data_IF_984965594181
#
_entry.id   IF_984965594181
#
_cell.length_a   1.000
_cell.length_b   1.000
_cell.length_c   1.000
_cell.angle_alpha   90.00
_cell.angle_beta   90.00
_cell.angle_gamma   90.00
#
_symmetry.space_group_name_H-M   'P 1'
#
loop_
_entity.id
_entity.type
_entity.pdbx_description
1 polymer ?
#
# COMPACT_ATOMS: atom_id res chain seq x y z
N UNK A 1 -26.82 -9.25 -10.27
CA UNK A 1 -25.53 -9.34 -10.25
C UNK A 1 -24.68 -8.23 -9.78
N UNK A 2 -23.69 -7.84 -9.05
CA UNK A 2 -23.36 -6.63 -8.77
C UNK A 2 -21.75 -6.92 -8.92
N UNK A 3 -21.66 -5.96 -9.42
CA UNK A 3 -19.56 -6.11 -10.07
C UNK A 3 -19.06 -5.01 -8.78
N UNK A 4 -17.81 -5.83 -8.09
CA UNK A 4 -16.96 -4.80 -7.44
C UNK A 4 -15.86 -5.19 -8.05
N UNK A 5 -14.64 -4.20 -8.21
CA UNK A 5 -13.78 -4.02 -8.61
C UNK A 5 -12.39 -4.10 -8.16
N UNK A 6 -11.15 -4.39 -7.08
CA UNK A 6 -10.32 -4.49 -6.85
C UNK A 6 -9.58 -3.52 -7.04
N UNK A 7 -8.62 -2.81 -6.48
CA UNK A 7 -7.69 -1.86 -6.84
C UNK A 7 -6.26 -2.53 -7.62
N UNK A 8 -5.58 -3.49 -6.66
CA UNK A 8 -4.68 -4.48 -6.93
C UNK A 8 -4.89 -5.54 -7.28
N UNK A 9 -4.12 -6.39 -7.79
CA UNK A 9 -4.07 -8.25 -7.33
C UNK A 9 -4.18 -8.67 -6.20
N UNK A 10 -4.95 -9.89 -6.09
CA UNK A 10 -5.73 -10.05 -5.76
C UNK A 10 -4.89 -11.13 -4.28
N UNK A 11 -5.05 -9.85 -2.88
CA UNK A 11 -3.95 -10.00 -1.65
C UNK A 11 -4.68 -9.93 -0.02
N UNK A 12 -3.94 -10.42 0.86
CA UNK A 12 -4.78 -10.28 1.74
C UNK A 12 -5.31 -9.17 2.28
N UNK A 13 -5.19 -7.94 1.74
CA UNK A 13 -5.71 -6.40 2.10
C UNK A 13 -7.32 -6.69 1.39
N UNK A 14 -7.74 -7.60 0.61
CA UNK A 14 -8.56 -8.01 -0.17
C UNK A 14 -9.49 -8.90 0.61
N UNK A 15 -9.05 -9.66 1.45
CA UNK A 15 -9.33 -10.86 2.39
C UNK A 15 -10.95 -11.12 2.57
N UNK A 16 -11.64 -9.93 3.50
CA UNK A 16 -12.95 -9.56 3.72
C UNK A 16 -13.94 -9.36 2.48
N UNK A 17 -13.09 -9.00 1.38
CA UNK A 17 -14.57 -9.08 0.17
C UNK A 17 -14.47 -10.73 -0.04
N UNK A 18 -13.48 -11.56 -0.14
CA UNK A 18 -13.43 -13.48 -0.91
C UNK A 18 -13.90 -13.97 0.45
N UNK A 19 -13.45 -13.55 1.49
CA UNK A 19 -13.85 -14.38 2.73
C UNK A 19 -15.47 -14.19 2.79
N UNK A 20 -15.60 -12.98 2.47
CA UNK A 20 -17.40 -12.08 2.89
C UNK A 20 -18.51 -13.68 1.64
N UNK A 21 -17.64 -13.65 0.47
CA UNK A 21 -18.27 -14.11 -0.58
C UNK A 21 -18.01 -15.39 -0.38
N UNK A 22 -16.78 -15.98 0.14
CA UNK A 22 -16.98 -17.76 0.09
C UNK A 22 -17.84 -18.04 1.35
N UNK A 23 -18.16 -17.13 2.33
CA UNK A 23 -18.80 -17.39 3.34
C UNK A 23 -20.31 -16.99 3.45
N UNK A 24 -21.09 -16.68 2.12
CA UNK A 24 -22.47 -16.68 1.37
C UNK A 24 -22.81 -15.16 2.16
N UNK A 25 -22.25 -14.60 2.57
CA UNK A 25 -22.57 -13.01 3.28
C UNK A 25 -23.08 -12.50 2.10
N UNK A 26 -23.10 -12.00 1.38
CA UNK A 26 -23.78 -11.39 0.22
C UNK A 26 -24.69 -12.06 -0.52
N UNK A 27 -24.72 -13.49 -0.65
CA UNK A 27 -26.18 -14.59 -1.16
C UNK A 27 -26.95 -14.51 0.15
N UNK A 28 -26.89 -13.93 0.79
CA UNK A 28 -27.89 -14.17 2.12
C UNK A 28 -28.68 -12.65 2.30
N UNK A 29 -27.86 -11.21 1.50
CA UNK A 29 -28.54 -10.15 1.55
C UNK A 29 -29.07 -10.23 0.24
N UNK A 30 -29.03 -11.43 -1.09
CA UNK A 30 -29.63 -11.15 -1.98
C UNK A 30 -28.48 -10.66 -3.35
N UNK A 31 -27.28 -10.39 -2.68
CA UNK A 31 -26.40 -10.23 -3.52
C UNK A 31 -25.56 -11.38 -4.12
N UNK A 32 -25.78 -11.09 -5.72
CA UNK A 32 -24.71 -12.07 -6.71
C UNK A 32 -23.55 -11.35 -6.85
N UNK A 33 -22.54 -11.56 -5.87
CA UNK A 33 -21.14 -11.02 -6.12
C UNK A 33 -20.49 -11.10 -6.95
N UNK A 34 -19.82 -10.46 -8.47
CA UNK A 34 -18.67 -10.94 -8.95
C UNK A 34 -17.34 -9.46 -8.29
N UNK A 35 -16.12 -10.32 -7.92
CA UNK A 35 -14.98 -9.88 -7.40
C UNK A 35 -14.38 -10.05 -8.59
N UNK A 36 -13.63 -8.32 -9.24
CA UNK A 36 -12.69 -8.32 -10.75
C UNK A 36 -11.63 -7.89 -9.98
N UNK A 37 -10.70 -8.69 -10.83
CA UNK A 37 -9.28 -7.63 -10.94
C UNK A 37 -8.88 -6.03 -11.69
N UNK A 38 -8.00 -5.56 -11.05
CA UNK A 38 -7.79 -4.54 -11.80
C UNK A 38 -7.91 -4.26 -13.19
N UNK A 39 -8.50 -3.25 -13.99
CA UNK A 39 -8.30 -3.26 -15.54
C UNK A 39 -7.37 -2.25 -15.80
N UNK A 40 -6.69 -3.38 -16.80
CA UNK A 40 -5.27 -2.48 -17.46
C UNK A 40 -5.74 -1.32 -18.10
N UNK A 41 -5.08 0.11 -17.14
CA UNK A 41 -5.34 1.58 -18.09
C UNK A 41 -6.42 1.75 -17.75
N UNK A 42 -7.04 1.48 -16.89
CA UNK A 42 -8.19 2.06 -16.58
C UNK A 42 -8.76 2.01 -14.82
N UNK A 43 -9.02 3.28 -14.36
CA UNK A 43 -9.22 3.97 -13.11
C UNK A 43 -10.40 3.11 -12.38
N UNK A 44 -10.94 2.52 -11.30
CA UNK A 44 -12.02 2.59 -10.94
C UNK A 44 -12.94 3.07 -10.21
N UNK A 45 -12.79 4.57 -10.14
CA UNK A 45 -13.55 5.92 -10.18
C UNK A 45 -14.30 6.07 -11.09
N UNK A 46 -13.67 5.76 -12.47
CA UNK A 46 -14.33 6.10 -14.07
C UNK A 46 -15.19 4.89 -14.17
N UNK A 47 -15.02 3.91 -13.98
CA UNK A 47 -15.72 2.63 -14.58
C UNK A 47 -17.04 2.70 -13.23
N UNK A 48 -17.07 3.50 -12.11
CA UNK A 48 -18.03 2.95 -10.99
C UNK A 48 -18.80 4.53 -11.59
N UNK A 49 -18.24 5.95 -11.47
CA UNK A 49 -18.82 6.93 -12.61
C UNK A 49 -19.57 7.17 -13.52
N UNK A 50 -19.29 6.26 -14.49
CA UNK A 50 -19.73 6.19 -15.65
C UNK A 50 -20.73 5.21 -15.69
N UNK A 51 -21.23 4.47 -14.59
CA UNK A 51 -22.01 3.27 -14.41
C UNK A 51 -21.83 1.98 -14.97
N UNK A 52 -20.47 2.07 -15.31
CA UNK A 52 -20.24 0.38 -16.01
C UNK A 52 -20.15 -0.79 -14.80
N UNK A 53 -20.10 -0.65 -13.38
CA UNK A 53 -20.00 -1.19 -12.75
C UNK A 53 -19.87 -0.27 -11.05
N UNK A 54 -20.86 -1.56 -9.91
CA UNK A 54 -21.14 -0.79 -9.47
C UNK A 54 -20.30 -0.48 -8.05
N UNK A 55 -19.63 -1.23 -7.57
CA UNK A 55 -18.80 -1.08 -6.70
C UNK A 55 -17.12 -0.55 -7.18
N UNK A 56 -16.10 -0.30 -6.39
CA UNK A 56 -14.78 -0.45 -6.78
C UNK A 56 -13.80 0.36 -5.18
N UNK A 57 -12.73 -0.40 -5.21
CA UNK A 57 -11.72 -0.01 -4.25
C UNK A 57 -10.79 0.57 -4.65
N UNK A 58 -10.76 1.90 -4.11
CA UNK A 58 -9.64 2.96 -4.20
C UNK A 58 -9.72 3.68 -3.24
N UNK A 59 -8.09 4.67 -4.14
CA UNK A 59 -7.39 5.62 -2.87
C UNK A 59 -8.19 6.38 -2.42
N UNK A 60 -8.13 7.37 -1.62
CA UNK A 60 -8.21 8.63 -1.16
C UNK A 60 -8.32 9.60 -2.06
N UNK A 61 -7.02 9.76 -2.72
CA UNK A 61 -6.39 11.20 -3.67
C UNK A 61 -7.00 10.60 -5.05
N UNK A 62 -7.40 9.04 -5.19
CA UNK A 62 -7.65 9.48 -6.74
C UNK A 62 -9.54 9.35 -6.48
N UNK A 63 -9.80 8.95 -5.14
CA UNK A 63 -11.25 9.08 -5.16
C UNK A 63 -11.74 10.63 -4.80
N UNK A 64 -11.04 11.50 -4.74
CA UNK A 64 -11.03 13.29 -4.49
C UNK A 64 -10.96 14.00 -5.59
N UNK A 65 -9.92 13.46 -6.61
CA UNK A 65 -9.73 13.85 -7.90
C UNK A 65 -10.66 13.74 -8.76
N UNK A 66 -11.31 12.10 -8.78
CA UNK A 66 -12.49 11.87 -9.50
C UNK A 66 -13.95 13.27 -9.10
N UNK A 67 -13.94 12.82 -7.84
CA UNK A 67 -15.22 13.99 -7.29
C UNK A 67 -14.96 14.98 -7.60
N UNK A 68 -14.04 16.15 -7.74
CA UNK A 68 -13.55 17.53 -7.69
C UNK A 68 -13.58 17.62 -9.38
N UNK A 69 -13.38 16.76 -10.15
CA UNK A 69 -13.86 16.59 -11.76
C UNK A 69 -15.50 15.89 -12.06
N UNK A 70 -16.42 16.18 -11.27
CA UNK A 70 -17.76 16.39 -11.20
C UNK A 70 -18.26 14.28 -11.49
N UNK A 71 -17.09 13.55 -11.28
CA UNK A 71 -17.72 12.02 -11.70
C UNK A 71 -18.82 11.76 -10.20
N UNK A 72 -20.05 11.41 -10.52
CA UNK A 72 -21.03 10.93 -9.62
C UNK A 72 -20.39 9.42 -8.59
N UNK A 73 -19.47 9.91 -8.19
CA UNK A 73 -19.25 8.37 -6.94
C UNK A 73 -19.37 8.95 -5.69
N UNK A 74 -19.46 8.07 -4.52
CA UNK A 74 -19.96 8.23 -3.39
C UNK A 74 -18.66 7.21 -2.78
N UNK A 75 -18.38 7.43 -1.36
CA UNK A 75 -17.53 6.78 -0.54
C UNK A 75 -18.64 6.02 0.70
N UNK A 76 -18.24 5.13 0.77
CA UNK A 76 -19.49 4.33 1.43
C UNK A 76 -18.73 3.37 2.43
N UNK A 77 -17.53 3.07 2.98
CA UNK A 77 -16.22 2.81 3.59
C UNK A 77 -14.67 3.05 3.32
N UNK A 78 -14.54 2.85 4.25
CA UNK A 78 -12.98 3.02 4.78
C UNK A 78 -12.39 1.76 5.29
N UNK A 79 -11.93 0.91 4.36
CA UNK A 79 -11.45 -0.28 4.88
C UNK A 79 -9.66 0.02 5.68
N UNK A 80 -9.06 0.94 5.36
CA UNK A 80 -7.84 1.65 6.06
C UNK A 80 -7.75 2.62 6.27
N UNK A 81 -8.22 2.99 7.59
CA UNK A 81 -7.97 4.00 7.74
C UNK A 81 -7.00 5.21 8.34
N UNK A 82 -6.10 4.63 8.11
CA UNK A 82 -4.52 4.78 8.41
C UNK A 82 -3.43 4.55 7.40
N UNK A 83 -2.51 5.30 6.89
CA UNK A 83 -1.52 5.29 6.01
C UNK A 83 -0.61 4.03 6.22
N UNK A 84 -0.88 3.12 5.00
CA UNK A 84 -0.01 1.81 5.39
C UNK A 84 1.24 2.06 4.90
N UNK A 85 2.08 2.75 4.51
CA UNK A 85 3.08 3.26 4.23
C UNK A 85 3.81 3.33 5.54
N UNK A 86 5.04 2.22 5.01
CA UNK A 86 6.53 2.53 6.24
C UNK A 86 7.61 1.90 5.53
N UNK A 87 8.89 2.67 6.27
CA UNK A 87 10.29 1.82 6.15
C UNK A 87 10.28 0.66 7.07
N UNK A 88 10.62 -0.29 6.04
CA UNK A 88 10.95 -1.75 6.97
C UNK A 88 12.47 -1.96 6.85
N UNK A 89 13.11 -2.08 7.60
CA UNK A 89 14.30 -2.89 8.00
C UNK A 89 14.47 -4.19 8.75
N UNK A 90 16.13 -4.83 8.24
CA UNK A 90 16.18 -5.95 9.43
C UNK A 90 16.54 -5.73 10.33
N UNK A 91 16.31 -6.10 12.06
CA UNK A 91 16.55 -5.78 13.14
C UNK A 91 17.97 -5.85 13.50
N UNK A 92 18.35 -7.08 12.86
CA UNK A 92 20.27 -6.61 13.02
C UNK A 92 20.28 -5.93 12.61
N UNK A 93 20.48 -4.73 11.45
CA UNK A 93 20.84 -4.02 10.56
C UNK A 93 21.16 -2.78 11.58
N UNK A 94 20.92 -2.37 12.61
CA UNK A 94 21.09 -1.83 13.71
C UNK A 94 20.47 -0.02 13.05
N UNK A 95 19.87 -0.07 12.41
CA UNK A 95 18.52 1.00 11.98
C UNK A 95 17.74 1.13 12.99
N UNK A 96 17.65 1.68 14.41
CA UNK A 96 16.83 2.12 14.94
C UNK A 96 15.63 3.24 14.96
N UNK A 97 15.98 4.03 14.41
CA UNK A 97 15.75 5.60 14.03
C UNK A 97 16.28 6.39 13.13
N UNK A 98 15.19 7.16 12.72
CA UNK A 98 14.97 8.28 11.34
C UNK A 98 16.58 8.53 11.14
N UNK A 99 17.16 8.88 12.41
CA UNK A 99 18.69 9.51 12.11
C UNK A 99 19.72 8.30 11.66
N UNK A 100 19.42 7.31 11.50
CA UNK A 100 20.45 6.42 11.67
C UNK A 100 20.35 5.93 10.29
N UNK A 101 18.85 6.70 9.38
CA UNK A 101 18.87 6.28 8.11
C UNK A 101 19.99 6.72 7.20
N UNK A 102 20.72 7.58 7.50
CA UNK A 102 21.83 8.04 6.58
C UNK A 102 22.49 7.35 5.67
N UNK A 103 22.80 7.34 4.23
CA UNK A 103 23.20 6.52 3.43
C UNK A 103 22.87 5.14 3.70
N UNK A 104 21.67 5.33 3.72
CA UNK A 104 20.66 3.89 3.60
C UNK A 104 20.64 3.29 1.89
N UNK A 105 20.97 2.07 1.43
CA UNK A 105 19.65 1.35 0.14
C UNK A 105 18.44 1.31 0.79
N UNK A 106 17.66 2.06 0.22
CA UNK A 106 16.16 2.28 0.12
C UNK A 106 15.39 1.57 -1.26
N UNK A 107 14.88 0.42 -1.13
CA UNK A 107 14.33 -0.35 -2.03
C UNK A 107 13.01 0.24 -2.36
N UNK A 108 12.43 0.30 -3.27
CA UNK A 108 11.20 1.08 -4.30
C UNK A 108 11.15 0.22 -5.09
N UNK A 109 9.27 -0.23 -5.61
CA UNK A 109 9.36 -0.71 -6.83
C UNK A 109 8.82 0.44 -7.82
N UNK A 110 9.27 1.74 -7.89
CA UNK A 110 9.02 2.87 -8.93
C UNK A 110 10.09 3.63 -8.85
N UNK A 111 10.12 4.02 -10.12
CA UNK A 111 11.01 5.18 -10.30
C UNK A 111 11.28 6.66 -9.41
N UNK A 112 9.95 6.65 -8.95
CA UNK A 112 9.94 7.68 -8.11
C UNK A 112 9.31 7.94 -6.22
N UNK A 113 10.06 7.75 -5.51
CA UNK A 113 9.57 7.63 -4.12
C UNK A 113 8.88 8.56 -3.97
N UNK A 114 7.57 7.94 -3.01
CA UNK A 114 7.04 9.01 -2.87
C UNK A 114 7.18 9.95 -1.86
N UNK A 115 6.50 11.40 -2.01
CA UNK A 115 6.88 12.49 -0.76
C UNK A 115 6.75 12.29 0.41
N UNK A 116 5.73 11.44 0.70
CA UNK A 116 5.41 10.83 1.73
C UNK A 116 6.12 10.24 2.92
N UNK A 117 7.58 10.09 2.29
CA UNK A 117 8.55 9.82 3.08
C UNK A 117 9.14 10.80 3.81
N UNK A 118 9.34 11.82 3.13
CA UNK A 118 10.09 13.44 3.70
C UNK A 118 10.03 13.49 5.12
N UNK A 119 8.72 13.43 5.43
CA UNK A 119 8.84 13.83 7.18
C UNK A 119 9.03 13.29 8.00
N UNK A 120 9.41 11.28 7.24
CA UNK A 120 10.18 10.92 8.59
C UNK A 120 11.61 11.24 8.17
N UNK A 121 12.76 11.25 7.32
CA UNK A 121 13.80 11.70 6.77
C UNK A 121 13.82 12.65 7.66
N UNK A 122 13.12 14.31 7.63
CA UNK A 122 12.94 15.56 8.06
C UNK A 122 13.44 14.94 9.94
N UNK A 123 12.50 14.03 9.99
CA UNK A 123 12.36 13.90 11.88
C UNK A 123 14.15 13.27 12.01
N UNK A 124 14.10 12.67 10.98
CA UNK A 124 15.60 12.60 11.46
C UNK A 124 16.83 13.02 10.79
N UNK A 125 16.97 14.49 10.72
CA UNK A 125 17.27 15.94 10.08
C UNK A 125 18.23 15.19 8.63
N UNK A 126 17.27 14.58 8.04
CA UNK A 126 17.78 13.93 6.65
C UNK A 126 16.73 14.38 5.62
N UNK A 127 17.80 14.19 4.55
CA UNK A 127 16.76 14.52 3.18
C UNK A 127 16.70 13.55 2.66
N UNK A 128 16.60 13.56 1.09
CA UNK A 128 16.35 12.81 -0.02
C UNK A 128 17.58 12.26 -0.20
N UNK A 129 18.65 13.64 -0.63
CA UNK A 129 19.80 13.36 -0.69
C UNK A 129 20.96 12.34 -0.03
N UNK A 130 20.56 12.24 1.42
CA UNK A 130 20.94 11.70 2.38
C UNK A 130 20.68 9.91 2.17
N UNK A 131 19.80 9.63 0.84
CA UNK A 131 19.08 8.34 0.74
C UNK A 131 19.87 7.70 -0.75
N UNK A 132 20.01 6.76 -0.61
CA UNK A 132 20.30 5.74 -2.28
C UNK A 132 18.89 5.08 -2.63
N UNK A 133 18.35 5.41 -3.47
CA UNK A 133 16.99 5.14 -3.89
C UNK A 133 17.05 3.90 -4.68
N UNK A 134 16.93 2.76 -4.73
CA UNK A 134 16.92 1.70 -5.26
C UNK A 134 16.19 1.36 -6.02
N UNK A 135 15.73 1.72 -7.58
CA UNK A 135 14.44 0.80 -7.60
C UNK A 135 14.39 -0.54 -8.43
N UNK A 136 13.29 -1.09 -7.97
CA UNK A 136 13.35 -2.77 -8.26
C UNK A 136 12.29 -3.13 -8.80
N UNK A 137 12.28 -4.18 -9.22
CA UNK A 137 10.73 -4.81 -10.01
C UNK A 137 10.38 -5.36 -8.72
N UNK A 138 9.09 -5.33 -9.17
CA UNK A 138 7.80 -5.04 -7.85
C UNK A 138 7.94 -6.58 -7.42
N UNK A 139 7.72 -6.70 -6.03
CA UNK A 139 7.79 -8.10 -5.48
C UNK A 139 9.47 -8.59 -5.26
N UNK A 140 10.33 -7.82 -5.49
CA UNK A 140 11.81 -8.01 -5.34
C UNK A 140 12.39 -8.07 -4.14
N UNK A 141 11.85 -6.53 -3.57
CA UNK A 141 12.06 -5.74 -2.06
C UNK A 141 12.31 -6.76 -0.99
N UNK A 142 11.75 -7.28 -0.88
CA UNK A 142 11.17 -8.46 0.13
C UNK A 142 12.66 -9.72 -0.01
N UNK A 143 13.09 -9.72 -0.93
CA UNK A 143 14.04 -10.70 -1.38
C UNK A 143 15.55 -10.07 -1.22
N UNK A 144 15.38 -8.96 -2.06
CA UNK A 144 16.73 -8.04 -1.67
C UNK A 144 16.95 -7.61 -0.29
N UNK A 145 15.80 -7.32 0.70
CA UNK A 145 16.26 -6.85 2.06
C UNK A 145 16.59 -8.33 2.76
N UNK A 146 16.08 -9.32 2.14
CA UNK A 146 16.16 -10.48 3.31
C UNK A 146 18.08 -11.07 2.51
N UNK A 147 18.31 -10.68 1.70
CA UNK A 147 19.77 -10.94 0.90
C UNK A 147 20.85 -9.72 1.76
N UNK A 148 20.50 -8.92 1.91
CA UNK A 148 21.36 -7.58 2.30
C UNK A 148 21.78 -7.16 1.15
N UNK A 149 21.13 -7.01 0.03
CA UNK A 149 21.46 -5.94 -1.03
C UNK A 149 20.73 -4.64 -1.05
N UNK A 150 19.87 -4.42 -0.03
CA UNK A 150 19.43 -3.06 0.52
C UNK A 150 19.28 -2.88 1.91
N UNK A 151 19.37 -1.97 2.66
CA UNK A 151 19.39 -2.05 3.95
C UNK A 151 17.73 -1.39 4.68
N UNK A 152 16.92 -1.36 3.25
CA UNK A 152 15.41 -1.02 3.72
C UNK A 152 14.73 -1.49 2.68
N UNK A 153 13.30 -1.21 2.98
CA UNK A 153 12.39 -1.04 1.54
C UNK A 153 11.50 -0.40 1.99
N UNK A 154 10.63 0.87 1.27
CA UNK A 154 9.89 1.19 1.57
C UNK A 154 8.45 0.91 1.08
N UNK A 155 7.20 0.28 1.91
CA UNK A 155 6.00 -0.70 1.22
C UNK A 155 5.12 -0.43 2.50
N UNK A 156 4.51 -1.45 2.68
CA UNK A 156 3.25 -1.44 3.88
C UNK A 156 3.77 -2.06 4.73
N UNK A 157 3.32 -2.09 6.31
CA UNK A 157 3.57 -2.24 7.09
C UNK A 157 3.17 -3.82 7.58
N UNK A 158 2.08 -4.10 7.07
CA UNK A 158 1.29 -5.28 7.00
C UNK A 158 1.65 -6.66 5.78
N UNK A 159 2.30 -6.10 4.82
CA UNK A 159 2.61 -6.33 3.74
C UNK A 159 4.09 -7.51 3.96
N UNK A 160 4.80 -6.47 3.51
CA UNK A 160 6.43 -6.98 3.28
C UNK A 160 7.37 -7.58 4.59
N UNK A 161 6.35 -6.00 6.21
CA UNK A 161 7.34 -6.94 7.20
C UNK A 161 6.50 -7.98 7.46
N UNK A 162 5.44 -8.42 7.43
CA UNK A 162 4.74 -9.60 7.69
C UNK A 162 5.57 -11.05 7.47
N UNK A 163 5.76 -10.83 5.84
CA UNK A 163 6.25 -11.24 4.93
C UNK A 163 7.62 -12.07 5.78
N UNK A 164 8.19 -11.41 5.91
CA UNK A 164 10.15 -11.10 5.92
C UNK A 164 9.61 -11.74 7.26
N UNK A 165 8.83 -11.34 8.79
CA UNK A 165 9.12 -11.80 10.02
C UNK A 165 8.27 -13.90 9.54
N UNK A 166 7.31 -13.73 8.36
CA UNK A 166 7.03 -15.37 8.92
C UNK A 166 8.18 -16.34 7.74
N UNK A 167 9.25 -15.72 7.11
CA UNK A 167 10.35 -16.35 6.85
C UNK A 167 11.81 -16.18 7.66
N UNK A 168 11.09 -15.79 9.21
CA UNK A 168 12.36 -15.87 9.97
C UNK A 168 13.10 -14.69 9.81
N UNK A 169 13.06 -13.20 9.60
CA UNK A 169 13.72 -12.39 9.68
C UNK A 169 13.15 -11.25 10.36
N UNK A 170 13.70 -10.94 11.68
CA UNK A 170 12.99 -10.13 12.74
C UNK A 170 13.07 -8.67 11.94
N UNK A 171 12.37 -7.93 11.72
CA UNK A 171 12.05 -6.47 11.71
C UNK A 171 11.83 -5.52 12.44
N UNK A 172 12.09 -3.82 11.76
CA UNK A 172 11.78 -2.49 12.54
C UNK A 172 10.82 -2.29 11.53
N UNK A 173 9.92 -1.75 11.85
CA UNK A 173 9.04 -0.79 10.80
C UNK A 173 8.88 0.13 11.47
N UNK A 174 9.02 1.38 11.22
CA UNK A 174 8.96 2.96 10.99
C UNK A 174 8.06 3.23 10.07
N UNK A 175 6.49 3.43 10.55
CA UNK A 175 5.51 3.57 9.75
C UNK A 175 4.88 5.53 9.69
N UNK A 176 4.86 5.66 8.24
CA UNK A 176 5.12 7.12 7.98
C UNK A 176 3.88 7.82 8.83
N UNK A 177 3.13 7.51 9.12
CA UNK A 177 1.96 8.35 10.04
C UNK A 177 2.22 8.52 11.61
N UNK A 178 3.08 8.15 11.93
CA UNK A 178 4.46 8.32 13.26
C UNK A 178 5.03 9.53 12.92
N UNK A 179 4.84 10.42 11.55
CA UNK A 179 5.54 11.26 11.18
C UNK A 179 4.90 12.22 10.50
N UNK A 180 3.64 11.99 10.94
CA UNK A 180 2.33 13.12 10.59
C UNK A 180 2.06 12.53 9.26
N UNK A 181 1.97 11.82 8.63
CA UNK A 181 1.64 11.77 7.50
C UNK A 181 0.59 10.46 7.81
N UNK A 182 -0.53 11.10 8.03
CA UNK A 182 -2.23 10.64 7.60
C UNK A 182 -2.81 10.54 6.39
N UNK A 183 -3.84 9.72 6.20
CA UNK A 183 -4.78 9.82 5.00
C UNK A 183 -5.92 11.13 5.63
#
# INVERSE_FOLDING_TARGET
KVVMRINFSAWGMHAQYYGGKAQGFYEKEGIDLEIRPPAAGQQNEVLIGTGKEQFGVGNIDSFVKAKSSGLPIVSIMMDQPDNPFAVVTLAKGGIDSPAKMKGMKLAWFQTNVPAMIDPMLKAGNLSRKDIEFVSVARGSEVQMLAAGQVDALFGFAYGQALTLEARGFPVRVFPIRDYGVRL
#
